data_IF_860191475641
#
_entry.id   IF_860191475641
#
_cell.length_a   1.000
_cell.length_b   1.000
_cell.length_c   1.000
_cell.angle_alpha   90.00
_cell.angle_beta   90.00
_cell.angle_gamma   90.00
#
_symmetry.space_group_name_H-M   'P 1'
#
loop_
_entity.id
_entity.type
_entity.pdbx_description
1 polymer ?
#
# COMPACT_ATOMS: atom_id res chain seq x y z
N UNK A 1 -17.89 -19.53 4.52
CA UNK A 1 -16.99 -19.74 3.17
C UNK A 1 -15.77 -18.85 3.65
N UNK A 2 -16.08 -17.44 4.19
CA UNK A 2 -15.05 -16.93 4.58
C UNK A 2 -14.13 -16.82 5.61
N UNK A 3 -14.10 -17.88 6.55
CA UNK A 3 -13.67 -18.28 7.61
C UNK A 3 -12.83 -19.16 6.99
N UNK A 4 -13.17 -20.23 6.15
CA UNK A 4 -12.11 -21.06 6.19
C UNK A 4 -10.77 -20.28 4.75
N UNK A 5 -11.34 -19.22 4.07
CA UNK A 5 -9.92 -18.56 3.61
C UNK A 5 -8.66 -18.06 4.29
N UNK A 6 -9.35 -17.77 5.55
CA UNK A 6 -8.50 -17.61 6.66
C UNK A 6 -7.78 -18.33 7.58
N UNK A 7 -7.61 -19.48 7.14
CA UNK A 7 -6.84 -20.89 7.63
C UNK A 7 -5.85 -21.21 6.54
N UNK A 8 -5.95 -21.43 5.46
CA UNK A 8 -4.96 -21.45 4.42
C UNK A 8 -3.73 -20.37 4.48
N UNK A 9 -2.75 -20.69 3.96
CA UNK A 9 -1.37 -19.93 3.72
C UNK A 9 -1.97 -18.94 2.26
N UNK A 10 -1.17 -17.61 2.49
CA UNK A 10 -1.31 -16.91 1.55
C UNK A 10 -0.91 -17.44 0.35
N UNK A 11 -0.17 -18.65 0.28
CA UNK A 11 0.94 -19.19 -1.24
C UNK A 11 -0.52 -20.37 -1.31
N UNK A 12 -1.42 -20.90 -0.65
CA UNK A 12 -2.54 -21.94 -0.87
C UNK A 12 -3.51 -21.43 -1.93
N UNK A 13 -3.70 -19.45 -1.42
CA UNK A 13 -4.78 -18.96 -2.29
C UNK A 13 -4.32 -18.67 -3.52
N UNK A 14 -3.02 -19.52 -4.07
CA UNK A 14 -2.78 -19.15 -5.53
C UNK A 14 -3.17 -19.97 -6.25
N UNK A 15 -3.47 -19.89 -7.70
CA UNK A 15 -3.52 -18.31 -8.06
C UNK A 15 -4.98 -18.55 -8.15
N UNK A 16 -5.91 -18.21 -6.98
CA UNK A 16 -6.98 -17.95 -7.04
C UNK A 16 -7.93 -16.66 -7.79
N UNK A 17 -8.34 -16.63 -8.50
CA UNK A 17 -8.83 -15.07 -9.28
C UNK A 17 -10.19 -14.77 -8.65
N UNK A 18 -10.37 -14.51 -7.61
CA UNK A 18 -12.18 -13.31 -7.21
C UNK A 18 -12.54 -12.82 -8.36
N UNK A 19 -13.71 -13.11 -8.44
CA UNK A 19 -14.59 -12.56 -9.70
C UNK A 19 -14.53 -11.50 -9.44
N UNK A 20 -14.50 -10.22 -10.27
CA UNK A 20 -15.42 -8.93 -10.22
C UNK A 20 -16.69 -9.05 -10.46
N UNK A 21 -17.72 -8.44 -9.51
CA UNK A 21 -18.96 -8.54 -9.11
C UNK A 21 -19.59 -7.20 -9.52
N UNK A 22 -19.16 -5.84 -9.40
CA UNK A 22 -19.40 -5.02 -10.22
C UNK A 22 -18.45 -4.27 -10.67
N UNK A 23 -18.79 -3.09 -11.64
CA UNK A 23 -18.24 -2.53 -12.62
C UNK A 23 -18.13 -1.18 -11.23
N UNK A 24 -17.02 -0.35 -11.14
CA UNK A 24 -16.76 0.76 -10.57
C UNK A 24 -16.64 1.80 -11.59
N UNK A 25 -17.35 2.96 -11.11
CA UNK A 25 -16.76 4.37 -11.69
C UNK A 25 -15.49 4.75 -10.92
N UNK A 26 -15.01 5.31 -12.12
CA UNK A 26 -13.49 6.26 -11.76
C UNK A 26 -11.97 5.55 -11.85
N UNK A 27 -12.10 4.25 -12.07
CA UNK A 27 -11.34 3.48 -11.71
C UNK A 27 -10.11 3.95 -12.66
N UNK A 28 -8.47 3.92 -11.58
CA UNK A 28 -7.15 4.28 -12.13
C UNK A 28 -6.36 3.19 -12.16
N UNK A 29 -5.90 2.96 -13.43
CA UNK A 29 -4.39 2.11 -13.55
C UNK A 29 -3.26 2.81 -13.25
N UNK A 30 -2.04 1.73 -12.57
CA UNK A 30 -0.77 2.15 -12.58
C UNK A 30 -0.33 2.80 -13.89
N UNK A 31 0.89 4.02 -14.17
CA UNK A 31 1.18 4.13 -15.30
C UNK A 31 2.52 3.64 -15.56
N UNK A 32 3.14 2.80 -16.35
CA UNK A 32 4.74 2.04 -16.49
C UNK A 32 5.02 2.84 -17.77
N UNK A 33 6.67 3.36 -17.20
CA UNK A 33 7.13 3.97 -18.05
C UNK A 33 8.49 3.78 -18.60
N UNK A 34 9.08 3.63 -19.92
CA UNK A 34 10.81 3.45 -19.68
C UNK A 34 11.25 5.05 -19.12
N UNK A 35 12.06 4.48 -17.84
CA UNK A 35 12.60 6.21 -17.65
C UNK A 35 14.10 6.59 -18.22
N UNK A 36 13.73 7.90 -18.54
CA UNK A 36 15.09 7.92 -19.52
C UNK A 36 16.10 9.11 -17.96
N UNK A 37 15.53 9.88 -17.41
CA UNK A 37 16.51 10.84 -16.69
C UNK A 37 17.14 9.77 -15.26
N UNK A 38 16.51 9.25 -14.49
CA UNK A 38 17.10 8.36 -13.79
C UNK A 38 17.95 7.06 -14.74
N UNK A 39 17.54 6.54 -15.19
CA UNK A 39 17.92 5.24 -15.91
C UNK A 39 19.49 5.46 -16.33
N UNK A 40 19.93 6.96 -16.57
CA UNK A 40 21.05 7.46 -17.17
C UNK A 40 21.90 7.91 -16.42
N UNK A 41 21.32 8.25 -15.45
CA UNK A 41 21.67 8.82 -14.20
C UNK A 41 22.55 7.37 -13.29
N UNK A 42 21.63 6.44 -13.73
CA UNK A 42 22.23 5.38 -13.03
C UNK A 42 23.08 4.20 -13.49
N UNK A 43 23.28 4.67 -15.21
CA UNK A 43 23.71 3.71 -16.02
C UNK A 43 22.94 2.52 -16.41
N UNK A 44 21.73 2.43 -16.39
CA UNK A 44 21.23 1.62 -16.41
C UNK A 44 20.20 1.50 -18.05
N UNK A 45 20.06 0.34 -18.58
CA UNK A 45 19.63 0.65 -20.21
C UNK A 45 17.70 0.32 -20.01
N UNK A 46 17.29 -0.71 -19.22
CA UNK A 46 16.14 -0.74 -18.87
C UNK A 46 15.58 -0.86 -17.64
N UNK A 47 15.31 0.36 -17.01
CA UNK A 47 14.51 0.83 -16.04
C UNK A 47 13.43 1.16 -16.24
N UNK A 48 12.44 0.74 -16.02
CA UNK A 48 11.01 1.06 -15.86
C UNK A 48 10.09 1.63 -14.34
N UNK A 49 9.50 2.58 -14.53
CA UNK A 49 8.91 3.43 -13.80
C UNK A 49 7.44 3.03 -13.64
N UNK A 50 6.96 1.91 -12.34
CA UNK A 50 5.14 2.07 -12.34
C UNK A 50 4.86 3.00 -11.05
N UNK A 51 4.45 3.85 -12.06
CA UNK A 51 4.16 5.31 -11.12
C UNK A 51 2.40 5.14 -11.26
N UNK A 52 2.36 4.92 -9.67
CA UNK A 52 0.92 5.14 -8.72
C UNK A 52 0.57 6.21 -8.27
N UNK A 53 0.05 7.21 -9.12
CA UNK A 53 -0.23 8.52 -8.54
C UNK A 53 -0.75 9.38 -9.33
N UNK A 54 -1.08 11.01 -9.08
CA UNK A 54 -0.96 11.93 -10.20
C UNK A 54 0.03 12.61 -10.95
N UNK A 55 0.35 12.43 -11.87
CA UNK A 55 0.36 12.72 -13.16
C UNK A 55 0.72 13.38 -14.63
N UNK A 56 -0.65 14.04 -14.88
CA UNK A 56 -1.25 14.07 -16.21
C UNK A 56 -0.37 14.12 -17.09
N UNK A 57 1.26 14.23 -17.32
CA UNK A 57 1.72 14.34 -18.23
C UNK A 57 2.47 12.86 -18.63
N UNK A 58 2.08 11.94 -18.16
CA UNK A 58 2.43 10.86 -18.27
C UNK A 58 1.25 9.72 -18.10
N UNK A 59 0.10 10.72 -18.49
CA UNK A 59 -1.04 9.80 -18.18
C UNK A 59 -1.55 8.97 -16.61
N UNK A 60 -1.04 9.64 -15.23
CA UNK A 60 -1.18 9.47 -14.31
C UNK A 60 -2.21 9.87 -13.75
N UNK A 61 -3.48 9.41 -13.49
CA UNK A 61 -4.63 9.91 -13.19
C UNK A 61 -5.06 9.61 -11.64
N UNK A 62 -4.49 8.97 -10.66
CA UNK A 62 -4.55 8.39 -9.07
C UNK A 62 -5.18 9.76 -8.46
N UNK A 63 -6.10 10.35 -8.11
CA UNK A 63 -6.36 11.50 -7.00
C UNK A 63 -6.04 11.42 -5.96
N UNK A 64 -6.01 10.11 -5.13
CA UNK A 64 -5.28 9.81 -4.26
C UNK A 64 -3.87 9.83 -4.11
N UNK A 65 -3.48 9.76 -4.79
CA UNK A 65 -1.59 9.54 -5.39
C UNK A 65 -1.21 8.81 -4.54
N UNK A 66 -1.58 7.55 -4.67
CA UNK A 66 -0.78 6.05 -4.30
C UNK A 66 -1.71 4.83 -4.67
N UNK A 67 -1.03 3.95 -4.69
CA UNK A 67 -0.84 2.65 -5.29
C UNK A 67 -2.70 1.96 -4.22
N UNK A 68 -2.36 2.82 -3.16
CA UNK A 68 -3.89 2.60 -2.29
C UNK A 68 -5.26 2.10 -3.22
N UNK A 69 -5.14 2.87 -3.73
CA UNK A 69 -6.38 3.22 -4.61
C UNK A 69 -6.99 1.98 -5.29
N UNK A 70 -5.68 1.26 -6.28
CA UNK A 70 -5.90 -0.10 -7.04
C UNK A 70 -6.32 -0.82 -5.98
N UNK A 71 -5.93 -1.13 -4.53
CA UNK A 71 -6.49 -2.15 -3.46
C UNK A 71 -7.78 -1.44 -3.26
N UNK A 72 -8.26 -0.27 -3.29
CA UNK A 72 -9.62 0.29 -2.77
C UNK A 72 -10.34 -0.52 -3.78
N UNK A 73 -10.27 0.08 -4.79
CA UNK A 73 -11.02 -0.56 -6.42
C UNK A 73 -11.76 -2.28 -6.35
N UNK A 74 -10.22 -2.57 -6.24
CA UNK A 74 -10.07 -4.03 -6.32
C UNK A 74 -11.08 -4.52 -5.28
N UNK A 75 -11.02 -4.15 -4.25
CA UNK A 75 -12.00 -5.25 -2.97
C UNK A 75 -13.37 -4.37 -3.08
N UNK A 76 -13.55 -3.27 -3.39
CA UNK A 76 -15.01 -2.61 -3.33
C UNK A 76 -15.26 -3.88 -4.62
N UNK A 77 -15.28 -3.82 -5.97
CA UNK A 77 -15.39 -4.48 -7.47
C UNK A 77 -15.74 -5.79 -6.62
N UNK A 78 -15.16 -6.46 -5.52
CA UNK A 78 -15.55 -8.06 -5.42
C UNK A 78 -16.64 -8.00 -3.90
N UNK A 79 -17.02 -7.08 -3.76
CA UNK A 79 -18.12 -6.92 -2.27
C UNK A 79 -19.36 -7.11 -3.22
N UNK A 80 -20.13 -8.49 -2.62
CA UNK A 80 -21.38 -9.14 -3.11
C UNK A 80 -22.41 -8.18 -3.29
N UNK A 81 -23.33 -7.75 -4.39
CA UNK A 81 -24.11 -7.08 -4.67
C UNK A 81 -25.44 -7.17 -3.41
N UNK A 82 -25.45 -8.07 -2.90
CA UNK A 82 -26.36 -8.14 -1.71
C UNK A 82 -25.65 -8.06 -0.23
N UNK A 83 -24.62 -8.01 -0.58
CA UNK A 83 -23.66 -7.65 0.99
C UNK A 83 -24.73 -6.03 1.65
N UNK A 84 -25.19 -6.07 2.57
CA UNK A 84 -26.14 -5.23 3.32
C UNK A 84 -25.51 -4.72 4.35
N UNK A 85 -23.97 -4.86 4.85
CA UNK A 85 -23.40 -4.35 6.05
C UNK A 85 -22.18 -3.64 5.37
N UNK A 86 -21.78 -2.45 6.61
CA UNK A 86 -20.80 -1.48 6.14
C UNK A 86 -19.65 -1.57 6.34
N UNK A 87 -18.58 -1.50 4.88
CA UNK A 87 -17.76 -1.81 5.22
C UNK A 87 -16.79 -1.02 5.97
N UNK A 88 -15.44 -1.78 6.85
CA UNK A 88 -14.94 -1.06 7.87
C UNK A 88 -13.32 -0.91 7.72
N UNK A 89 -12.67 0.14 7.97
CA UNK A 89 -11.54 0.37 7.48
C UNK A 89 -10.28 1.22 8.04
N UNK A 90 -9.57 0.82 9.15
CA UNK A 90 -8.77 1.14 9.97
C UNK A 90 -7.53 1.80 9.60
N UNK A 91 -7.22 2.91 9.30
CA UNK A 91 -5.49 3.62 8.48
C UNK A 91 -5.11 4.79 9.40
N UNK A 92 -4.29 5.48 8.68
CA UNK A 92 -3.09 5.95 9.14
C UNK A 92 -3.56 6.82 8.33
N UNK A 93 -4.14 6.88 6.96
CA UNK A 93 -3.46 8.03 5.64
C UNK A 93 -3.94 7.28 4.11
N UNK A 94 -3.11 7.04 3.69
CA UNK A 94 -3.19 6.40 2.34
C UNK A 94 -4.60 5.49 2.16
N UNK A 95 -4.69 4.71 2.94
CA UNK A 95 -5.51 3.34 2.74
C UNK A 95 -6.68 3.94 3.09
N UNK A 96 -7.26 4.76 4.14
CA UNK A 96 -7.92 5.41 4.53
C UNK A 96 -9.13 6.75 3.52
N UNK A 97 -7.85 7.23 2.48
CA UNK A 97 -8.38 8.24 1.10
C UNK A 97 -8.54 7.49 0.71
N UNK A 98 -7.52 6.17 -0.12
CA UNK A 98 -7.96 5.75 -1.44
C UNK A 98 -9.51 4.89 -1.29
N UNK A 99 -10.16 4.02 0.08
CA UNK A 99 -11.37 3.92 0.45
C UNK A 99 -12.60 5.01 0.40
N UNK A 100 -12.05 6.17 0.94
CA UNK A 100 -13.29 6.86 1.23
C UNK A 100 -13.53 7.52 -0.65
N UNK A 101 -12.22 7.43 -0.90
CA UNK A 101 -12.55 8.71 -2.85
C UNK A 101 -13.32 6.78 -3.59
N UNK A 102 -12.99 5.92 -3.35
CA UNK A 102 -13.40 4.84 -4.02
C UNK A 102 -15.07 4.18 -3.46
N UNK A 103 -15.19 4.34 -2.52
CA UNK A 103 -16.28 3.95 -1.86
C UNK A 103 -17.33 5.25 -1.60
N UNK A 104 -16.60 6.55 -2.11
CA UNK A 104 -17.90 7.39 -2.47
C UNK A 104 -18.10 7.63 -3.81
N UNK A 105 -17.08 7.76 -4.55
CA UNK A 105 -17.67 7.63 -5.67
C UNK A 105 -18.98 6.29 -6.43
N UNK A 106 -18.63 5.47 -6.18
CA UNK A 106 -20.01 4.51 -6.13
C UNK A 106 -20.77 4.23 -4.90
N UNK A 107 -20.69 4.83 -3.96
CA UNK A 107 -22.21 4.81 -3.05
C UNK A 107 -21.94 3.40 -2.28
N UNK A 108 -20.88 3.02 -1.89
CA UNK A 108 -20.68 1.62 -0.98
C UNK A 108 -20.39 2.50 0.34
N UNK A 109 -21.25 1.89 1.21
CA UNK A 109 -21.27 2.61 2.82
C UNK A 109 -19.92 1.98 3.30
N UNK A 110 -19.27 2.91 4.26
CA UNK A 110 -18.20 2.94 4.50
C UNK A 110 -17.74 3.57 5.99
N UNK A 111 -17.47 2.54 7.01
CA UNK A 111 -16.88 3.53 8.12
C UNK A 111 -15.22 3.20 7.81
N UNK A 112 -14.78 4.32 7.81
CA UNK A 112 -13.25 4.77 8.90
C UNK A 112 -13.05 5.24 9.62
N UNK A 113 -11.98 4.51 10.33
CA UNK A 113 -11.38 4.97 11.57
C UNK A 113 -10.10 5.33 11.66
N UNK A 114 -9.78 6.67 12.09
CA UNK A 114 -8.40 7.13 11.58
C UNK A 114 -8.15 8.14 13.33
N UNK A 115 -7.13 7.99 13.51
CA UNK A 115 -6.07 8.52 14.47
C UNK A 115 -6.62 10.20 14.19
N UNK A 116 -6.82 11.14 15.02
CA UNK A 116 -7.19 12.78 14.93
C UNK A 116 -6.04 13.45 14.39
N UNK A 117 -5.01 13.05 14.75
CA UNK A 117 -3.52 13.50 14.23
C UNK A 117 -3.74 13.51 12.85
N UNK A 118 -4.02 12.14 12.53
CA UNK A 118 -3.98 11.82 10.51
C UNK A 118 -4.79 12.59 9.94
N UNK A 119 -6.04 13.71 10.35
CA UNK A 119 -7.23 14.20 9.40
C UNK A 119 -6.62 14.96 7.94
N UNK A 120 -5.11 15.49 8.55
CA UNK A 120 -4.57 16.17 7.73
C UNK A 120 -4.10 15.48 6.23
N UNK A 121 -4.15 14.44 6.46
CA UNK A 121 -3.81 13.19 5.05
C UNK A 121 -5.44 12.69 4.32
N UNK A 122 -6.36 13.04 4.91
CA UNK A 122 -7.66 12.98 4.42
C UNK A 122 -8.28 13.63 3.39
N UNK A 123 -7.41 14.18 2.45
CA UNK A 123 -8.22 15.79 1.44
C UNK A 123 -8.42 15.05 0.05
N UNK A 124 -9.08 15.53 -0.49
CA UNK A 124 -10.24 15.19 -1.93
C UNK A 124 -9.88 16.13 -2.66
N UNK A 125 -10.52 15.84 -4.06
CA UNK A 125 -10.78 16.99 -5.03
C UNK A 125 -11.98 17.86 -5.22
N UNK A 126 -13.09 17.15 -4.03
CA UNK A 126 -14.46 17.89 -3.59
C UNK A 126 -15.62 16.97 -2.49
N UNK A 127 -16.08 17.19 -1.99
CA UNK A 127 -16.90 16.73 -0.85
C UNK A 127 -17.31 15.00 -1.07
N UNK A 128 -17.07 14.24 -0.19
CA UNK A 128 -17.29 13.29 -0.58
C UNK A 128 -18.96 12.66 -0.61
N UNK A 129 -19.37 11.38 -1.01
CA UNK A 129 -20.99 11.32 -0.90
C UNK A 129 -21.33 10.83 0.81
N UNK A 130 -22.23 10.87 0.95
CA UNK A 130 -22.68 10.69 2.40
C UNK A 130 -22.49 9.14 3.16
N UNK A 131 -22.09 8.30 2.27
CA UNK A 131 -22.16 7.16 2.37
C UNK A 131 -20.77 6.65 2.98
N UNK A 132 -20.10 7.98 3.28
CA UNK A 132 -18.45 7.82 3.72
C UNK A 132 -18.72 8.41 5.33
N UNK A 133 -18.42 7.76 6.28
CA UNK A 133 -18.81 7.93 7.41
C UNK A 133 -17.18 8.18 8.53
N UNK A 134 -17.00 8.82 9.13
CA UNK A 134 -15.66 8.72 9.53
C UNK A 134 -15.56 8.83 11.14
N UNK A 135 -15.20 7.73 11.86
CA UNK A 135 -14.65 8.12 12.99
C UNK A 135 -13.35 8.42 13.73
N UNK A 136 -12.96 9.07 14.74
CA UNK A 136 -11.69 9.23 14.59
C UNK A 136 -11.28 8.60 16.42
N UNK A 137 -10.01 8.39 16.93
CA UNK A 137 -9.33 7.96 18.36
C UNK A 137 -8.79 9.42 18.40
N UNK A 138 -8.99 10.79 19.63
CA UNK A 138 -8.68 11.75 20.08
C UNK A 138 -7.28 11.66 19.78
N UNK A 139 -6.63 12.92 19.90
CA UNK A 139 -5.23 13.47 19.61
C UNK A 139 -4.50 13.00 20.89
N UNK A 140 -3.65 12.15 20.20
CA UNK A 140 -2.34 11.54 20.85
C UNK A 140 -2.45 10.45 20.44
N UNK A 141 -3.80 9.64 19.86
CA UNK A 141 -3.79 8.33 19.58
C UNK A 141 -3.24 7.53 18.45
N UNK A 142 -2.93 7.21 18.30
CA UNK A 142 -2.00 6.24 16.84
C UNK A 142 -2.77 5.57 16.13
N UNK A 143 -2.18 4.76 15.03
CA UNK A 143 -2.66 3.46 14.39
C UNK A 143 -3.58 2.49 15.04
N UNK A 144 -3.20 2.15 16.55
CA UNK A 144 -3.65 0.87 16.61
C UNK A 144 -4.59 1.24 17.73
N UNK A 145 -4.90 2.87 18.07
CA UNK A 145 -5.81 2.93 18.72
C UNK A 145 -7.29 3.21 17.66
N UNK A 146 -6.68 3.64 16.49
CA UNK A 146 -7.62 3.42 15.25
C UNK A 146 -8.24 2.20 15.05
N UNK A 147 -7.08 1.11 14.94
CA UNK A 147 -7.63 -0.03 14.95
C UNK A 147 -8.54 -0.55 15.88
N UNK A 148 -8.34 -0.52 17.22
CA UNK A 148 -9.10 -0.94 18.14
C UNK A 148 -10.54 0.23 18.29
N UNK A 149 -10.62 1.08 18.17
CA UNK A 149 -11.78 1.86 17.90
C UNK A 149 -12.53 1.10 16.63
N UNK A 150 -11.73 0.66 15.34
CA UNK A 150 -12.83 -0.51 14.67
C UNK A 150 -13.06 -1.47 15.09
N UNK A 151 -12.59 -1.95 15.86
CA UNK A 151 -12.72 -3.52 16.30
C UNK A 151 -13.80 -3.25 17.23
N UNK A 152 -14.40 -2.17 17.95
CA UNK A 152 -15.54 -1.94 18.92
C UNK A 152 -16.35 -1.87 17.92
N UNK A 153 -16.51 -1.14 16.62
CA UNK A 153 -17.61 -1.13 15.74
C UNK A 153 -17.99 -2.43 15.48
N UNK A 154 -16.69 -3.17 14.75
CA UNK A 154 -16.68 -4.72 14.45
C UNK A 154 -17.73 -5.72 15.79
N UNK A 155 -18.06 -5.85 16.62
CA UNK A 155 -18.50 -6.24 17.16
C UNK A 155 -20.43 -5.66 16.84
N UNK A 156 -20.58 -4.92 16.58
CA UNK A 156 -21.67 -5.38 15.80
C UNK A 156 -22.22 -6.01 14.61
N UNK A 157 -22.96 -6.94 14.20
CA UNK A 157 -23.23 -7.28 12.61
C UNK A 157 -23.82 -6.51 11.83
N UNK A 158 -24.21 -5.15 12.10
CA UNK A 158 -24.08 -4.41 11.11
C UNK A 158 -22.60 -4.32 9.92
N UNK A 159 -21.50 -4.18 10.49
CA UNK A 159 -20.02 -4.40 10.36
C UNK A 159 -19.35 -5.06 9.59
N UNK A 160 -18.47 -4.83 8.63
CA UNK A 160 -17.42 -5.98 8.44
C UNK A 160 -16.22 -5.74 8.11
N UNK A 161 -15.31 -6.31 8.34
CA UNK A 161 -13.61 -5.70 8.41
C UNK A 161 -13.32 -6.11 6.85
N UNK A 162 -12.28 -4.92 6.54
CA UNK A 162 -11.43 -5.08 5.13
C UNK A 162 -10.97 -6.47 4.92
N UNK A 163 -10.19 -6.31 5.68
CA UNK A 163 -9.10 -7.78 6.27
C UNK A 163 -7.65 -7.30 5.96
N UNK A 164 -7.32 -6.49 5.60
CA UNK A 164 -6.06 -6.20 5.08
C UNK A 164 -4.73 -6.96 4.62
N UNK A 165 -3.71 -7.83 4.76
CA UNK A 165 -3.10 -8.58 4.26
C UNK A 165 -3.66 -9.68 3.51
N UNK A 166 -4.68 -10.14 4.78
CA UNK A 166 -5.19 -11.51 4.03
C UNK A 166 -6.19 -11.41 3.28
N UNK A 167 -6.81 -10.08 3.03
CA UNK A 167 -7.74 -10.00 1.64
C UNK A 167 -7.20 -10.47 0.40
N UNK A 168 -7.47 -11.33 -0.44
CA UNK A 168 -7.08 -11.83 -1.59
C UNK A 168 -7.09 -10.59 -2.81
N UNK A 169 -8.59 -9.86 -2.20
CA UNK A 169 -8.92 -8.95 -3.30
C UNK A 169 -7.94 -7.81 -2.91
N UNK A 170 -7.45 -6.96 -2.21
CA UNK A 170 -6.56 -6.03 -2.20
C UNK A 170 -5.14 -6.77 -2.09
N UNK A 171 -4.75 -7.64 -2.26
CA UNK A 171 -3.52 -8.18 -3.29
C UNK A 171 -3.70 -8.09 -4.64
N UNK A 172 -4.50 -8.39 -5.15
CA UNK A 172 -5.16 -8.62 -6.83
C UNK A 172 -4.53 -7.00 -7.17
N UNK A 173 -5.42 -5.70 -5.77
CA UNK A 173 -5.66 -4.62 -6.69
C UNK A 173 -4.46 -3.75 -6.57
N UNK A 174 -3.20 -4.48 -6.04
CA UNK A 174 -1.65 -3.84 -5.51
C UNK A 174 -1.08 -4.55 -6.57
N UNK A 175 -1.61 -6.23 -7.16
CA UNK A 175 -0.82 -6.90 -8.33
C UNK A 175 -1.06 -6.32 -9.83
N UNK A 176 -1.69 -5.21 -9.93
CA UNK A 176 -1.86 -4.50 -10.88
C UNK A 176 -0.79 -3.50 -11.42
N UNK A 177 0.30 -3.22 -10.69
CA UNK A 177 1.29 -2.44 -10.59
C UNK A 177 2.17 -3.79 -11.66
N UNK A 178 2.10 -4.47 -11.41
CA UNK A 178 3.07 -5.74 -12.01
C UNK A 178 2.23 -5.78 -13.19
N UNK A 179 1.20 -6.23 -13.38
CA UNK A 179 0.85 -5.89 -14.59
C UNK A 179 0.55 -5.01 -15.91
N UNK A 180 0.78 -3.78 -15.20
CA UNK A 180 1.06 -2.53 -15.37
C UNK A 180 2.60 -2.62 -16.12
N UNK A 181 3.60 -3.11 -15.67
CA UNK A 181 4.70 -2.99 -15.64
C UNK A 181 4.88 -4.31 -16.50
N UNK A 182 4.20 -5.68 -16.65
CA UNK A 182 4.69 -6.16 -17.46
C UNK A 182 4.01 -6.50 -19.11
N UNK A 183 2.79 -5.66 -19.34
CA UNK A 183 2.42 -5.13 -20.51
C UNK A 183 2.95 -4.22 -21.17
N UNK A 184 3.81 -3.30 -20.30
CA UNK A 184 4.24 -2.07 -21.40
C UNK A 184 5.98 -2.31 -21.69
N UNK A 185 6.19 -3.29 -20.77
CA UNK A 185 7.65 -3.95 -20.84
C UNK A 185 7.76 -5.05 -22.66
N UNK A 186 6.43 -5.84 -22.15
CA UNK A 186 6.60 -7.31 -22.85
C UNK A 186 7.04 -8.42 -22.54
N UNK A 187 7.39 -8.20 -21.24
CA UNK A 187 8.18 -9.64 -20.40
C UNK A 187 7.88 -9.04 -19.06
N UNK A 188 8.26 -10.60 -18.14
CA UNK A 188 8.55 -10.24 -16.99
C UNK A 188 9.53 -9.23 -16.56
N UNK A 189 9.77 -8.13 -15.65
CA UNK A 189 11.19 -7.36 -15.09
C UNK A 189 11.95 -7.93 -14.78
N UNK A 190 13.44 -8.58 -14.39
CA UNK A 190 14.13 -9.03 -13.71
C UNK A 190 14.49 -8.52 -12.14
N UNK A 191 14.12 -7.58 -11.79
CA UNK A 191 13.68 -7.06 -10.68
C UNK A 191 12.57 -6.37 -10.52
N UNK A 192 12.41 -6.36 -8.63
CA UNK A 192 10.97 -5.13 -8.58
C UNK A 192 11.71 -4.64 -7.53
N UNK A 193 11.48 -3.13 -7.34
CA UNK A 193 11.81 -2.62 -6.24
C UNK A 193 10.61 -2.05 -5.38
N UNK A 194 10.22 -2.05 -4.38
CA UNK A 194 9.42 -1.42 -3.49
C UNK A 194 9.94 -1.37 -1.72
N UNK A 195 9.14 0.01 -1.16
CA UNK A 195 9.94 -0.04 -0.13
C UNK A 195 8.41 -0.58 0.83
N UNK A 196 8.38 -1.33 2.35
CA UNK A 196 7.38 -1.98 2.77
C UNK A 196 7.58 -1.60 3.92
N UNK A 197 5.85 -1.87 4.11
CA UNK A 197 5.61 -1.27 5.93
C UNK A 197 4.85 -2.30 6.28
N UNK A 198 3.97 -3.10 5.21
CA UNK A 198 3.63 -4.41 5.79
C UNK A 198 3.44 -5.42 4.65
N UNK A 199 4.38 -4.76 3.39
CA UNK A 199 4.89 -6.09 2.80
C UNK A 199 3.79 -6.77 2.05
N UNK A 200 2.92 -5.94 2.11
CA UNK A 200 1.64 -7.13 1.10
C UNK A 200 2.14 -6.40 -0.19
N UNK A 201 2.55 -5.24 -0.71
CA UNK A 201 2.68 -4.90 -1.57
C UNK A 201 3.80 -5.97 -2.59
N UNK A 202 4.66 -6.38 -2.01
CA UNK A 202 5.60 -7.34 -2.76
C UNK A 202 4.76 -8.93 -2.52
N UNK A 203 4.12 -9.28 -1.23
CA UNK A 203 3.74 -10.24 -1.84
C UNK A 203 2.87 -10.54 -2.94
N UNK A 204 2.20 -9.22 -3.13
CA UNK A 204 1.40 -9.36 -4.36
C UNK A 204 1.73 -9.30 -5.85
N UNK A 205 3.07 -8.64 -5.82
CA UNK A 205 3.95 -9.07 -6.68
C UNK A 205 4.82 -10.14 -7.15
N UNK A 206 5.02 -10.62 -6.18
CA UNK A 206 5.23 -11.90 -6.12
C UNK A 206 4.06 -12.86 -6.88
N UNK A 207 2.57 -12.94 -6.19
CA UNK A 207 1.44 -13.33 -6.45
C UNK A 207 1.42 -13.15 -8.01
N UNK A 208 1.32 -11.82 -8.52
CA UNK A 208 1.16 -11.55 -10.05
C UNK A 208 2.29 -11.82 -11.01
N UNK A 209 3.48 -11.95 -10.53
CA UNK A 209 4.51 -13.02 -11.24
C UNK A 209 4.27 -14.26 -11.48
N UNK A 210 3.98 -15.74 -10.45
CA UNK A 210 3.50 -16.19 -10.08
C UNK A 210 2.42 -16.73 -11.76
N UNK A 211 1.42 -15.89 -11.32
CA UNK A 211 0.29 -16.00 -12.74
C UNK A 211 1.03 -15.44 -13.72
N UNK A 212 1.75 -14.58 -13.95
CA UNK A 212 2.20 -13.90 -15.19
C UNK A 212 3.28 -15.32 -15.98
N UNK A 213 3.72 -16.64 -14.99
CA UNK A 213 4.28 -17.45 -15.55
C UNK A 213 3.68 -18.24 -16.11
N UNK A 214 2.56 -18.75 -15.14
CA UNK A 214 1.38 -19.47 -15.40
C UNK A 214 0.52 -19.51 -16.85
N UNK A 215 0.29 -17.92 -17.64
CA UNK A 215 -0.17 -17.12 -18.43
C UNK A 215 0.75 -17.64 -19.77
N UNK A 216 2.11 -17.77 -19.91
CA UNK A 216 2.97 -18.53 -20.27
C UNK A 216 3.70 -16.87 -21.32
N UNK A 217 3.14 -15.52 -21.53
CA UNK A 217 2.99 -15.23 -22.56
C UNK A 217 3.87 -13.90 -21.93
N UNK A 218 4.39 -13.82 -20.80
CA UNK A 218 5.61 -13.03 -20.44
C UNK A 218 6.90 -13.52 -19.54
N UNK A 219 7.12 -14.79 -19.87
CA UNK A 219 8.13 -15.15 -19.75
C UNK A 219 7.93 -16.34 -18.40
N UNK A 220 9.43 -16.82 -17.99
CA UNK A 220 9.01 -17.76 -16.84
C UNK A 220 9.80 -17.62 -15.99
N UNK A 221 10.15 -16.50 -15.69
CA UNK A 221 11.54 -16.65 -14.02
C UNK A 221 10.85 -15.72 -13.16
N UNK A 222 11.22 -15.63 -12.15
CA UNK A 222 10.22 -15.21 -10.96
C UNK A 222 11.73 -14.00 -10.67
N UNK A 223 10.99 -12.37 -11.03
CA UNK A 223 11.28 -11.09 -10.41
C UNK A 223 12.11 -11.40 -8.99
N UNK A 224 13.32 -11.08 -9.11
CA UNK A 224 14.27 -10.54 -7.91
C UNK A 224 13.38 -9.51 -6.73
N UNK A 225 12.88 -9.69 -6.06
CA UNK A 225 12.48 -8.67 -4.70
C UNK A 225 13.12 -7.81 -4.37
N UNK A 226 13.26 -6.78 -4.51
CA UNK A 226 14.14 -5.91 -3.79
C UNK A 226 13.74 -4.93 -2.74
N UNK A 227 13.43 -5.08 -1.76
CA UNK A 227 12.77 -4.47 -0.61
C UNK A 227 12.99 -3.56 0.09
N UNK A 228 12.71 -2.61 1.20
CA UNK A 228 13.68 -1.71 1.57
C UNK A 228 12.55 -1.23 2.73
N UNK A 229 13.42 -1.21 3.62
CA UNK A 229 12.22 -0.42 4.86
C UNK A 229 13.41 1.43 5.45
N UNK A 230 12.24 2.09 6.23
CA UNK A 230 13.22 3.54 6.49
C UNK A 230 13.67 3.02 8.00
N UNK A 231 15.26 3.47 7.78
CA UNK A 231 16.19 3.02 9.45
C UNK A 231 15.47 4.55 10.28
N UNK A 232 15.34 4.35 11.52
CA UNK A 232 15.88 3.21 12.46
C UNK A 232 14.44 2.05 12.57
N UNK A 233 13.39 2.05 12.06
CA UNK A 233 12.28 1.30 12.23
C UNK A 233 12.34 0.44 10.94
N UNK A 234 13.45 -0.99 11.36
CA UNK A 234 13.27 -1.93 10.19
C UNK A 234 13.75 -3.26 10.46
N UNK A 235 11.65 -3.73 11.20
CA UNK A 235 11.83 -5.21 11.94
C UNK A 235 12.08 -6.22 10.81
N UNK A 236 11.38 -5.88 9.96
CA UNK A 236 11.52 -7.08 8.95
C UNK A 236 13.07 -7.09 8.53
N UNK A 237 13.63 -6.45 7.93
CA UNK A 237 15.07 -6.30 7.54
C UNK A 237 15.93 -6.92 8.40
N UNK A 238 15.63 -6.33 10.09
CA UNK A 238 16.63 -7.12 11.41
C UNK A 238 16.33 -9.01 11.16
N UNK A 239 14.99 -9.23 11.31
CA UNK A 239 14.97 -10.73 10.79
C UNK A 239 15.71 -11.11 9.12
N UNK A 240 14.98 -10.93 8.48
CA UNK A 240 16.00 -11.10 6.98
C UNK A 240 17.33 -11.28 7.30
N UNK A 241 17.87 -10.92 7.93
CA UNK A 241 19.69 -10.49 7.90
C UNK A 241 20.22 -11.54 8.72
N UNK A 242 18.95 -12.11 9.82
CA UNK A 242 19.70 -12.95 10.91
C UNK A 242 18.84 -14.64 10.10
N UNK A 243 18.45 -14.31 8.66
CA UNK A 243 17.87 -15.73 7.80
C UNK A 243 16.63 -16.14 9.04
N UNK A 244 15.92 -15.29 9.99
CA UNK A 244 15.01 -15.58 10.60
C UNK A 244 13.78 -15.39 9.88
N UNK A 245 12.51 -16.78 9.97
CA UNK A 245 11.02 -16.41 9.98
C UNK A 245 10.94 -15.56 10.86
N UNK A 246 10.96 -16.01 12.24
CA UNK A 246 10.06 -15.45 13.33
C UNK A 246 10.74 -13.86 12.89
N UNK A 247 9.40 -12.96 13.40
CA UNK A 247 10.26 -11.52 13.88
C UNK A 247 11.50 -11.45 15.00
N UNK A 248 12.10 -10.80 15.17
CA UNK A 248 13.33 -10.73 16.62
C UNK A 248 12.47 -9.67 17.69
N UNK A 249 12.49 -9.83 18.18
CA UNK A 249 12.61 -9.54 19.38
C UNK A 249 12.51 -7.68 19.32
N UNK A 250 11.43 -6.72 19.12
CA UNK A 250 11.15 -5.66 18.90
C UNK A 250 10.81 -4.86 20.50
N UNK A 251 11.68 -4.41 20.92
CA UNK A 251 11.02 -3.03 22.21
C UNK A 251 9.50 -2.20 22.02
N UNK A 252 8.80 -2.01 22.84
CA UNK A 252 7.92 -2.08 22.61
C UNK A 252 7.87 0.06 22.56
N UNK A 253 8.71 0.32 23.20
CA UNK A 253 8.79 1.78 23.40
C UNK A 253 9.73 2.02 22.63
N UNK A 254 10.74 1.13 21.88
CA UNK A 254 11.87 1.89 20.92
C UNK A 254 11.22 1.67 19.52
N UNK A 255 10.11 0.89 19.25
CA UNK A 255 9.66 0.69 17.90
C UNK A 255 8.94 2.24 18.26
N UNK A 256 8.09 2.58 19.55
CA UNK A 256 7.39 4.13 19.16
C UNK A 256 8.68 4.82 18.61
N UNK A 257 9.38 5.27 19.58
CA UNK A 257 10.85 6.53 19.25
C UNK A 257 11.02 6.15 17.76
N UNK A 258 11.33 4.68 17.43
CA UNK A 258 11.93 4.54 15.91
C UNK A 258 10.75 5.16 14.79
N UNK A 259 9.66 4.79 15.02
CA UNK A 259 8.60 5.10 14.40
C UNK A 259 8.31 6.83 14.12
N UNK A 260 8.84 7.17 15.43
CA UNK A 260 8.32 8.89 15.38
C UNK A 260 10.07 9.74 14.34
N UNK A 261 10.99 8.79 14.51
CA UNK A 261 12.13 9.23 13.36
C UNK A 261 11.79 9.39 12.14
N UNK A 262 11.12 8.20 11.71
CA UNK A 262 11.38 7.99 10.45
C UNK A 262 10.52 9.06 9.40
N UNK A 263 10.55 9.49 8.26
CA UNK A 263 10.07 10.40 7.40
C UNK A 263 9.06 9.58 6.91
N UNK A 264 8.97 8.02 6.11
CA UNK A 264 7.78 7.29 6.17
C UNK A 264 7.08 6.42 6.79
N UNK A 265 6.16 7.17 7.28
CA UNK A 265 4.98 7.27 8.47
C UNK A 265 4.35 6.21 8.05
N UNK A 266 4.25 5.79 6.97
CA UNK A 266 3.10 4.72 6.36
C UNK A 266 4.01 3.25 6.28
N UNK A 267 5.44 3.22 6.51
CA UNK A 267 6.22 2.19 6.79
C UNK A 267 6.01 1.56 7.83
N UNK A 268 5.60 2.07 9.09
CA UNK A 268 5.34 2.34 10.54
C UNK A 268 4.62 0.59 10.90
N UNK A 269 4.09 -0.43 10.64
CA UNK A 269 3.87 -1.54 10.89
C UNK A 269 4.54 -2.31 11.35
N UNK A 270 4.30 -2.41 13.21
CA UNK A 270 4.67 -3.31 14.00
C UNK A 270 4.52 -4.50 13.92
N UNK A 271 3.53 -5.31 13.25
CA UNK A 271 3.01 -6.28 13.23
C UNK A 271 2.34 -7.37 11.53
N UNK A 272 3.70 -6.47 10.47
CA UNK A 272 3.76 -7.20 9.24
C UNK A 272 3.66 -8.42 9.25
N UNK A 273 2.48 -9.09 7.73
CA UNK A 273 2.44 -10.27 7.58
C UNK A 273 3.76 -11.06 7.50
N UNK A 274 5.12 -11.02 7.96
CA UNK A 274 6.32 -11.19 7.34
C UNK A 274 6.40 -12.81 7.55
N UNK A 275 6.08 -12.80 8.76
CA UNK A 275 6.45 -14.60 9.22
C UNK A 275 5.37 -15.91 8.80
N UNK A 276 3.94 -15.36 8.49
CA UNK A 276 3.09 -16.24 7.90
C UNK A 276 3.44 -17.34 7.17
N UNK A 277 2.79 -17.89 6.76
CA UNK A 277 3.05 -18.62 5.37
C UNK A 277 2.33 -18.23 4.27
N UNK A 278 3.81 -18.28 2.97
CA UNK A 278 3.29 -17.38 1.67
C UNK A 278 3.18 -15.47 2.14
N UNK A 279 3.96 -15.22 3.19
CA UNK A 279 4.16 -13.87 3.72
C UNK A 279 5.63 -13.24 3.09
N UNK A 280 6.21 -12.57 3.64
CA UNK A 280 7.16 -11.81 2.70
C UNK A 280 8.45 -12.41 3.19
N UNK A 281 8.37 -13.03 3.92
CA UNK A 281 9.77 -13.95 4.01
C UNK A 281 9.99 -15.14 3.04
N UNK A 282 8.59 -15.92 2.78
CA UNK A 282 8.55 -16.59 1.72
C UNK A 282 8.27 -16.19 0.72
N UNK A 283 7.94 -15.17 0.05
CA UNK A 283 8.05 -14.33 -0.63
C UNK A 283 9.94 -14.18 -1.57
N UNK A 284 10.55 -13.48 -0.18
CA UNK A 284 11.66 -13.18 -0.59
C UNK A 284 12.54 -14.49 -0.56
N UNK A 285 12.88 -15.56 -0.27
CA UNK A 285 12.96 -17.10 -0.38
C UNK A 285 12.75 -17.26 -1.70
N UNK A 286 11.62 -17.36 -2.38
CA UNK A 286 11.09 -17.71 -3.50
C UNK A 286 11.86 -17.58 -4.40
N UNK A 287 11.95 -15.90 -4.26
CA UNK A 287 12.50 -15.12 -5.34
C UNK A 287 14.12 -14.46 -5.74
N UNK A 288 14.58 -15.18 -4.51
CA UNK A 288 16.70 -14.75 -4.26
C UNK A 288 16.25 -13.41 -4.00
N UNK A 289 15.27 -12.88 -3.29
CA UNK A 289 14.59 -11.66 -2.67
C UNK A 289 16.29 -11.08 -2.08
N UNK A 290 15.84 -9.74 -2.09
CA UNK A 290 17.02 -8.89 -0.85
C UNK A 290 16.27 -7.86 0.09
N UNK A 291 16.29 -7.45 1.24
CA UNK A 291 15.96 -6.28 1.95
C UNK A 291 17.07 -5.35 1.98
N UNK A 292 16.60 -4.31 2.23
CA UNK A 292 17.55 -3.12 2.48
C UNK A 292 16.94 -1.95 3.90
N UNK A 293 17.84 -1.51 4.50
CA UNK A 293 17.44 -0.32 4.98
C UNK A 293 18.38 1.33 4.96
N UNK A 294 17.43 1.76 4.62
CA UNK A 294 17.53 3.58 4.49
C UNK A 294 17.42 4.29 4.94
N UNK A 295 18.07 5.21 5.58
CA UNK A 295 17.25 6.52 6.51
C UNK A 295 16.56 7.60 5.80
N UNK A 296 16.33 8.27 6.31
CA UNK A 296 15.91 9.30 6.20
C UNK A 296 16.59 10.12 5.50
N UNK A 297 17.73 10.54 4.98
CA UNK A 297 18.90 11.24 4.32
C UNK A 297 18.71 10.37 3.00
N UNK A 298 18.89 9.36 2.76
CA UNK A 298 18.82 8.43 1.75
C UNK A 298 17.46 8.98 0.72
N UNK A 299 16.26 8.54 1.54
CA UNK A 299 14.75 8.87 1.18
C UNK A 299 14.85 10.73 0.86
N UNK A 300 14.88 11.57 1.32
CA UNK A 300 15.17 12.93 0.72
C UNK A 300 16.09 13.14 0.01
N UNK A 301 17.59 12.99 -0.22
CA UNK A 301 18.00 12.71 -1.32
C UNK A 301 17.68 12.01 -2.95
N UNK A 302 17.06 10.85 -2.56
CA UNK A 302 16.66 10.16 -3.43
C UNK A 302 15.26 11.20 -4.35
N UNK A 303 14.38 11.49 -3.45
CA UNK A 303 13.12 12.55 -3.59
C UNK A 303 13.61 13.33 -4.64
N UNK A 304 14.28 14.04 -4.03
CA UNK A 304 14.91 15.56 -4.79
C UNK A 304 15.70 15.26 -6.23
N UNK A 305 16.31 14.06 -6.14
CA UNK A 305 17.22 13.49 -7.48
C UNK A 305 15.56 12.48 -8.72
N UNK A 306 14.51 11.89 -7.52
CA UNK A 306 13.76 11.61 -9.12
C UNK A 306 12.94 12.58 -9.33
N UNK A 307 12.61 14.05 -8.29
CA UNK A 307 11.75 14.95 -9.04
C UNK A 307 12.75 15.86 -9.81
N UNK A 308 14.01 15.93 -9.64
CA UNK A 308 14.58 16.46 -11.00
C UNK A 308 14.73 15.73 -12.08
N UNK A 309 15.25 14.77 -12.22
CA UNK A 309 15.40 14.10 -13.58
C UNK A 309 13.86 13.35 -14.21
N UNK A 310 12.85 12.96 -12.96
CA UNK A 310 11.56 12.53 -13.84
C UNK A 310 10.24 13.25 -13.81
N UNK A 311 10.66 14.96 -13.45
CA UNK A 311 9.73 15.64 -13.24
C UNK A 311 8.11 15.41 -12.63
N UNK A 312 8.74 14.85 -11.66
CA UNK A 312 7.22 14.37 -10.32
C UNK A 312 8.12 13.83 -8.86
N UNK A 313 7.11 15.21 -7.92
CA UNK A 313 6.83 14.33 -6.66
C UNK A 313 6.84 13.33 -6.50
N UNK A 314 7.77 12.73 -5.60
CA UNK A 314 7.70 11.20 -4.99
C UNK A 314 7.25 11.40 -3.28
N UNK A 315 6.36 10.20 -2.86
CA UNK A 315 6.15 10.25 -1.72
C UNK A 315 7.39 9.43 -0.74
N UNK A 316 7.79 9.37 0.31
CA UNK A 316 8.83 9.44 1.33
C UNK A 316 9.14 7.65 1.18
N UNK A 317 7.82 6.89 1.24
CA UNK A 317 8.25 5.65 0.90
C UNK A 317 8.81 5.24 -0.47
N UNK A 318 8.43 6.05 -1.26
CA UNK A 318 9.17 5.25 -2.71
C UNK A 318 10.18 6.19 -3.04
N UNK A 319 10.63 7.51 -1.87
CA UNK A 319 11.85 7.71 -1.86
C UNK A 319 13.06 6.97 -1.40
N UNK A 320 12.62 6.20 -0.24
CA UNK A 320 13.18 5.13 0.11
C UNK A 320 13.63 3.72 -0.44
N UNK A 321 12.42 3.30 -1.75
CA UNK A 321 12.13 2.61 -3.08
C UNK A 321 13.65 2.82 -3.81
N UNK A 322 13.79 4.17 -4.16
CA UNK A 322 14.89 4.80 -5.02
C UNK A 322 16.09 4.60 -4.83
N UNK A 323 15.82 4.88 -3.35
CA UNK A 323 17.14 4.79 -2.61
C UNK A 323 18.01 3.41 -1.97
N UNK A 324 16.78 2.44 -2.09
CA UNK A 324 17.63 1.32 -2.58
C UNK A 324 17.86 1.04 -3.75
N UNK A 325 17.65 0.97 -4.98
CA UNK A 325 17.82 1.10 -5.92
C UNK A 325 18.75 1.67 -6.28
N UNK A 326 19.34 2.71 -6.08
CA UNK A 326 20.89 3.47 -6.26
C UNK A 326 21.23 2.83 -5.28
N UNK A 327 21.36 2.62 -4.26
CA UNK A 327 22.20 1.81 -3.24
C UNK A 327 22.59 -0.04 -4.02
N UNK A 328 21.78 -0.15 -4.76
CA UNK A 328 21.75 -1.77 -5.52
C UNK A 328 22.79 -1.43 -6.43
N UNK A 329 22.37 -0.75 -7.31
CA UNK A 329 23.45 -0.30 -8.35
C UNK A 329 24.88 0.09 -7.78
N UNK A 330 24.74 1.12 -7.19
CA UNK A 330 26.43 1.46 -6.62
C UNK A 330 27.29 -0.07 -5.79
N UNK A 331 26.53 -0.95 -4.92
CA UNK A 331 26.68 -2.04 -4.86
C UNK A 331 27.42 -2.94 -5.85
N UNK A 332 27.01 -2.71 -7.77
CA UNK A 332 26.88 -3.68 -8.78
C UNK A 332 26.51 -4.81 -8.80
N UNK A 333 25.45 -4.77 -7.76
CA UNK A 333 24.08 -5.94 -7.64
C UNK A 333 23.02 -5.87 -8.98
N UNK A 334 23.13 -4.64 -9.74
CA UNK A 334 22.04 -4.65 -10.90
C UNK A 334 22.89 -4.60 -12.30
N UNK A 335 23.01 -5.50 -13.31
CA UNK A 335 23.58 -5.28 -14.45
C UNK A 335 23.02 -4.43 -15.55
N UNK A 336 23.84 -3.68 -16.16
CA UNK A 336 23.11 -2.33 -17.07
C UNK A 336 21.93 -2.74 -17.85
N UNK A 337 22.28 -4.02 -18.38
CA UNK A 337 21.04 -4.49 -19.47
C UNK A 337 19.93 -5.06 -18.38
N UNK A 338 19.69 -5.27 -17.51
CA UNK A 338 18.54 -6.00 -16.47
C UNK A 338 17.41 -5.55 -16.64
N UNK A 339 16.31 -5.69 -16.79
CA UNK A 339 15.37 -4.92 -16.94
C UNK A 339 14.79 -4.86 -15.22
N UNK A 340 14.62 -3.49 -15.19
CA UNK A 340 14.48 -3.09 -13.50
C UNK A 340 12.64 -2.33 -13.19
N UNK A 341 12.44 -2.66 -12.53
CA UNK A 341 11.09 -2.05 -12.65
C UNK A 341 11.24 -1.44 -10.93
N UNK A 342 10.88 -0.33 -10.82
CA UNK A 342 10.93 0.67 -9.77
C UNK A 342 9.29 0.58 -9.46
N UNK A 343 8.88 0.06 -8.37
CA UNK A 343 7.16 0.96 -8.13
C UNK A 343 7.52 1.74 -7.48
N UNK A 344 7.24 2.94 -7.95
CA UNK A 344 6.66 4.23 -6.85
C UNK A 344 5.23 4.18 -6.68
N UNK A 345 5.11 4.18 -4.99
CA UNK A 345 4.10 3.89 -4.93
C UNK A 345 2.67 4.58 -3.96
N UNK A 346 3.59 6.10 -4.48
CA UNK A 346 2.67 6.88 -4.36
C UNK A 346 3.53 8.19 -4.87
N UNK A 347 3.12 9.08 -5.44
CA UNK A 347 3.47 10.80 -5.67
C UNK A 347 2.71 11.45 -6.69
N UNK A 348 2.77 12.75 -6.78
CA UNK A 348 2.35 13.79 -7.60
C UNK A 348 1.35 14.16 -6.94
N UNK A 349 1.25 14.84 -5.58
CA UNK A 349 0.62 15.87 -4.60
C UNK A 349 1.02 17.26 -4.71
N UNK A 350 1.85 17.03 -5.29
CA UNK A 350 2.41 18.24 -5.32
C UNK A 350 1.47 19.22 -6.72
N UNK A 351 1.64 17.78 -7.87
CA UNK A 351 0.77 18.69 -8.95
C UNK A 351 -1.07 18.90 -9.10
N UNK A 352 -1.08 17.84 -7.74
CA UNK A 352 -2.83 17.24 -7.54
C UNK A 352 -3.20 18.56 -6.68
N UNK A 353 -2.64 19.21 -5.90
CA UNK A 353 -2.43 20.45 -5.12
C UNK A 353 -2.82 21.76 -5.94
N UNK A 354 -1.71 21.88 -6.73
CA UNK A 354 -1.25 22.47 -8.14
C UNK A 354 -2.97 22.76 -9.15
N UNK A 355 -3.42 21.93 -9.20
CA UNK A 355 -4.48 21.42 -10.18
C UNK A 355 -5.49 21.24 -9.61
N UNK A 356 -6.20 21.37 -8.04
CA UNK A 356 -7.09 21.07 -7.68
C UNK A 356 -7.91 21.87 -6.56
N UNK A 357 -8.12 21.95 -6.01
CA UNK A 357 -8.43 23.06 -4.72
C UNK A 357 -9.05 21.48 -3.83
N UNK A 358 -8.37 21.76 -2.75
CA UNK A 358 -8.61 20.24 -1.37
C UNK A 358 -9.65 20.94 -0.70
N UNK A 359 -10.59 19.59 -0.44
CA UNK A 359 -11.69 19.53 0.36
C UNK A 359 -10.78 18.21 1.24
N UNK A 360 -11.28 18.83 3.02
CA UNK A 360 -10.72 17.71 4.08
C UNK A 360 -11.80 17.11 4.76
N UNK A 361 -12.60 15.56 5.24
CA UNK A 361 -12.62 14.98 5.62
C UNK A 361 -12.99 15.60 6.54
N UNK A 362 -14.05 15.42 7.51
CA UNK A 362 -14.34 15.67 9.05
C UNK A 362 -14.76 14.79 9.57
N UNK A 363 -14.85 14.12 10.48
CA UNK A 363 -15.38 13.09 11.53
C UNK A 363 -16.64 13.44 12.13
N UNK A 364 -17.07 12.66 11.46
CA UNK A 364 -18.78 12.47 12.07
C UNK A 364 -18.50 12.12 14.06
N UNK A 365 -17.53 11.43 14.32
CA UNK A 365 -17.18 11.13 16.13
C UNK A 365 -15.61 10.97 15.86
N UNK A 366 -15.69 11.67 17.56
CA UNK A 366 -14.37 11.41 17.95
C UNK A 366 -14.38 10.83 19.23
N UNK A 367 -13.69 9.82 19.77
CA UNK A 367 -13.91 9.15 20.74
C UNK A 367 -12.26 9.42 20.97
N UNK A 368 -12.66 8.79 22.75
CA UNK A 368 -11.23 8.71 23.84
C UNK A 368 -10.12 7.89 22.98
N UNK A 369 -9.38 7.65 23.70
CA UNK A 369 -8.40 6.39 23.46
C UNK A 369 -9.20 5.47 23.95
N UNK A 370 -9.30 5.37 25.27
CA UNK A 370 -10.04 4.02 25.94
C UNK A 370 -11.84 4.30 26.03
N UNK A 371 -12.28 4.14 24.87
CA UNK A 371 -13.71 4.24 24.46
C UNK A 371 -14.81 3.18 25.46
N UNK A 372 -15.67 3.81 25.79
CA UNK A 372 -17.11 2.75 25.82
C UNK A 372 -17.21 1.87 24.75
N UNK A 373 -16.93 0.63 25.21
CA UNK A 373 -17.76 -0.06 23.85
C UNK A 373 -18.74 -0.07 23.17
N UNK A 374 -19.73 0.22 24.27
CA UNK A 374 -21.31 0.23 23.99
C UNK A 374 -21.68 1.62 23.71
N UNK A 375 -21.44 2.76 23.83
CA UNK A 375 -21.37 3.68 23.13
C UNK A 375 -20.71 4.09 21.78
N UNK A 376 -19.53 3.45 21.36
CA UNK A 376 -19.01 3.22 20.17
C UNK A 376 -20.08 2.63 19.22
N UNK A 377 -20.71 1.40 19.75
CA UNK A 377 -21.38 0.85 18.44
C UNK A 377 -22.76 1.38 18.22
N UNK A 378 -23.41 1.97 19.51
CA UNK A 378 -24.64 3.01 19.18
C UNK A 378 -24.23 3.68 18.72
N UNK A 379 -23.32 5.05 18.77
CA UNK A 379 -22.92 5.78 17.72
C UNK A 379 -22.83 5.45 16.46
N UNK A 380 -21.76 4.55 16.13
CA UNK A 380 -21.52 3.68 14.79
C UNK A 380 -22.61 3.98 14.34
N UNK A 381 -23.45 2.47 14.39
CA UNK A 381 -25.21 2.31 13.69
C UNK A 381 -25.79 3.33 13.34
N UNK A 382 -25.52 4.09 14.76
CA UNK A 382 -26.74 5.70 14.28
C UNK A 382 -26.47 6.48 12.78
N UNK A 383 -24.87 6.00 12.82
CA UNK A 383 -24.38 6.75 11.31
C UNK A 383 -25.27 6.11 10.13
N UNK A 384 -25.46 4.69 10.16
CA UNK A 384 -26.30 4.13 9.04
C UNK A 384 -27.72 3.87 9.29
N UNK A 385 -28.54 4.39 9.87
CA UNK A 385 -29.68 4.28 10.19
C UNK A 385 -30.71 4.84 9.39
#
# INVERSE_FOLDING_TARGET
>A
ATTEIYTLSLHDALPIWLPVRRMLENSKAPVTYKSKGLAAHLGLENLYITFNGYYPAIGAHMTTCSFKETEAYSVCARIDENEKRVLVVASAGNTARAFAKVCSDNRIPLLLSVPADNLDALWFDGPLDPCVKLICSEKGGDYFDAIHLSNLALKSDKFYAEGGAKNVARRDGMATTVLSAATTIGRIPDYYFQAVGSGTGAIAAWEANMRLIEDGRFGSHLMKLMVSQNAPFVPMYNAWREDSRDMLHYDDDKARRDVEIIDAKVLSNRKPPYSIAGGLYDALKATDGEMFALTNAHARKARRLFLELEGVDIYSAAGIATASLIKAVEEGKIAKDAVVMLNITGGGELHFKEDKTLWYLKPDHVFPIDPDPEEVIAKTEALFA
#
